data_IF_231565702438
#
_entry.id   IF_231565702438
#
_cell.length_a   1.000
_cell.length_b   1.000
_cell.length_c   1.000
_cell.angle_alpha   90.00
_cell.angle_beta   90.00
_cell.angle_gamma   90.00
#
_symmetry.space_group_name_H-M   'P 1'
#
loop_
_entity.id
_entity.type
_entity.pdbx_description
1 polymer ?
#
# COMPACT_ATOMS: atom_id res chain seq x y z
N UNK A 1 -5.86 -1.44 -21.86
CA UNK A 1 -6.42 -1.20 -20.82
C UNK A 1 -7.06 -2.98 -19.90
N UNK A 2 -6.82 -3.64 -19.41
CA UNK A 2 -7.48 -5.14 -19.63
C UNK A 2 -8.46 -5.22 -19.29
N UNK A 3 -9.50 -4.32 -19.22
CA UNK A 3 -10.97 -4.98 -18.91
C UNK A 3 -11.13 -4.74 -16.93
N UNK A 4 -10.46 -4.28 -16.32
CA UNK A 4 -10.92 -5.01 -14.51
C UNK A 4 -11.83 -3.98 -13.88
N UNK A 5 -13.40 -4.56 -13.84
CA UNK A 5 -14.17 -3.57 -13.36
C UNK A 5 -13.44 -3.04 -11.77
N UNK A 6 -13.31 -1.94 -11.68
CA UNK A 6 -13.16 -1.14 -10.42
C UNK A 6 -13.88 0.26 -10.67
N UNK A 7 -13.65 0.78 -9.50
CA UNK A 7 -14.42 2.30 -8.76
C UNK A 7 -13.44 2.95 -8.46
N UNK A 8 -13.48 4.26 -8.95
CA UNK A 8 -12.51 5.31 -8.11
C UNK A 8 -13.30 5.73 -6.89
N UNK A 9 -12.70 6.16 -6.20
CA UNK A 9 -13.08 6.71 -4.64
C UNK A 9 -12.30 7.78 -4.17
N UNK A 10 -12.70 9.20 -3.94
CA UNK A 10 -11.91 10.50 -4.26
C UNK A 10 -12.42 11.06 -2.35
N UNK A 11 -11.34 11.72 -2.25
CA UNK A 11 -11.09 12.22 -0.63
C UNK A 11 -10.08 13.53 -1.45
N UNK A 12 -10.56 14.69 -0.19
CA UNK A 12 -9.60 16.03 0.17
C UNK A 12 -8.27 15.72 0.43
N UNK A 13 -7.48 15.65 0.56
CA UNK A 13 -6.20 15.76 1.10
C UNK A 13 -5.79 16.87 1.83
N UNK A 14 -5.74 16.85 2.92
CA UNK A 14 -4.84 18.10 3.71
C UNK A 14 -3.30 17.20 3.82
N UNK A 15 -2.33 18.77 2.97
CA UNK A 15 -1.22 18.30 2.79
C UNK A 15 -0.18 18.37 4.16
N UNK A 16 -1.42 18.22 5.38
CA UNK A 16 -0.88 17.88 6.63
C UNK A 16 -0.64 16.88 7.18
N UNK A 17 -1.54 15.76 6.60
CA UNK A 17 -1.59 14.69 6.94
C UNK A 17 -0.63 13.77 7.30
N UNK A 18 -0.50 13.41 8.25
CA UNK A 18 0.84 12.28 8.51
C UNK A 18 0.84 11.01 7.62
N UNK A 19 0.38 10.21 7.31
CA UNK A 19 -0.12 9.11 6.32
C UNK A 19 -1.43 9.47 5.20
N UNK A 20 -1.50 8.84 3.86
CA UNK A 20 -2.15 9.39 2.76
C UNK A 20 -3.14 8.21 3.07
N UNK A 21 -2.60 6.80 3.66
CA UNK A 21 -3.72 5.78 3.64
C UNK A 21 -4.70 5.35 4.84
N UNK A 22 -4.24 6.37 6.05
CA UNK A 22 -4.87 6.51 7.01
C UNK A 22 -5.61 7.76 7.15
N UNK A 23 -5.49 8.56 6.58
CA UNK A 23 -6.46 9.44 6.33
C UNK A 23 -7.32 9.28 4.95
N UNK A 24 -7.19 8.13 4.17
CA UNK A 24 -8.42 7.50 3.44
C UNK A 24 -9.06 6.85 3.79
N UNK A 25 -9.19 6.52 4.96
CA UNK A 25 -9.22 5.26 5.79
C UNK A 25 -10.38 6.32 6.77
N UNK A 26 -9.81 7.31 7.36
CA UNK A 26 -11.06 8.10 8.19
C UNK A 26 -11.97 9.43 6.89
N UNK A 27 -11.53 9.61 6.03
CA UNK A 27 -12.01 10.44 4.80
C UNK A 27 -13.02 9.71 4.18
N UNK A 28 -12.88 8.14 3.62
CA UNK A 28 -13.99 7.34 3.34
C UNK A 28 -14.81 6.52 4.20
N UNK A 29 -14.58 6.38 5.25
CA UNK A 29 -14.96 5.71 6.18
C UNK A 29 -14.99 4.08 6.15
N UNK A 30 -14.20 4.25 5.66
CA UNK A 30 -13.28 2.51 5.25
C UNK A 30 -12.69 1.81 6.21
N UNK A 31 -12.64 0.77 6.32
CA UNK A 31 -12.05 -0.29 7.12
C UNK A 31 -10.55 -0.50 7.25
N UNK A 32 -9.22 0.02 8.06
CA UNK A 32 -8.01 0.40 7.39
C UNK A 32 -7.05 -1.08 7.12
N UNK A 33 -7.66 -1.88 7.43
CA UNK A 33 -7.75 -3.52 7.01
C UNK A 33 -7.84 -3.58 4.82
N UNK A 34 -8.47 -2.84 4.58
CA UNK A 34 -9.43 -3.02 3.26
C UNK A 34 -7.97 -1.85 2.17
N UNK A 35 -7.14 -0.62 2.90
CA UNK A 35 -6.85 0.29 2.43
C UNK A 35 -5.44 -0.28 2.30
N UNK A 36 -4.65 -0.24 1.53
CA UNK A 36 -3.26 -0.72 1.14
C UNK A 36 -2.58 0.44 0.63
N UNK A 37 -1.66 0.65 1.08
CA UNK A 37 0.03 0.79 0.67
C UNK A 37 0.97 0.45 -0.21
N UNK A 38 1.20 0.87 -1.41
CA UNK A 38 1.78 0.08 -2.31
C UNK A 38 3.25 0.22 -1.91
N UNK A 39 4.50 -0.30 -1.86
CA UNK A 39 6.13 0.15 -1.39
C UNK A 39 6.77 -0.67 -2.38
N UNK A 40 7.88 -0.09 -3.04
CA UNK A 40 8.88 -0.33 -3.40
C UNK A 40 9.88 -1.20 -2.78
N UNK A 41 10.31 -2.40 -2.82
CA UNK A 41 11.29 -2.74 -1.66
C UNK A 41 12.80 -3.28 -2.59
N UNK A 42 13.86 -2.37 -2.54
CA UNK A 42 14.71 -3.10 -3.17
C UNK A 42 15.30 -4.52 -2.44
N UNK A 43 15.34 -5.71 -3.62
CA UNK A 43 16.33 -6.84 -3.01
C UNK A 43 17.44 -7.12 -3.64
N UNK A 44 18.39 -8.18 -3.20
CA UNK A 44 19.80 -8.17 -3.62
C UNK A 44 19.61 -8.49 -4.68
N UNK A 45 20.99 -8.04 -5.55
CA UNK A 45 21.41 -7.86 -6.85
C UNK A 45 20.19 -6.90 -7.67
N UNK A 46 19.76 -5.84 -6.67
CA UNK A 46 19.71 -4.39 -7.48
C UNK A 46 18.06 -4.92 -8.25
N UNK A 47 17.70 -5.59 -7.51
CA UNK A 47 15.99 -6.24 -8.53
C UNK A 47 15.04 -5.18 -7.21
N UNK A 48 13.96 -5.11 -7.70
CA UNK A 48 12.77 -4.17 -7.26
C UNK A 48 11.43 -4.98 -7.35
N UNK A 49 10.91 -5.18 -6.19
CA UNK A 49 9.54 -5.70 -5.75
C UNK A 49 8.63 -4.65 -5.85
N UNK A 50 7.11 -5.26 -5.47
CA UNK A 50 6.41 -4.39 -5.01
C UNK A 50 5.73 -5.17 -3.93
N UNK A 51 5.36 -4.09 -2.69
CA UNK A 51 4.64 -5.08 -1.49
C UNK A 51 3.25 -4.37 -0.85
N UNK A 52 2.35 -4.58 -1.46
CA UNK A 52 0.89 -4.21 -1.13
C UNK A 52 0.63 -4.56 0.52
N UNK A 53 0.46 -3.94 1.18
CA UNK A 53 0.59 -3.59 2.78
C UNK A 53 -0.77 -2.81 3.70
N UNK A 54 -1.47 -3.45 4.11
CA UNK A 54 -2.20 -2.79 4.83
C UNK A 54 -2.24 -1.45 5.74
N UNK A 55 -2.38 -0.42 5.48
CA UNK A 55 -2.22 0.61 5.80
C UNK A 55 -2.04 1.01 7.36
N UNK A 56 -2.47 0.19 7.90
CA UNK A 56 -2.02 0.14 9.51
C UNK A 56 -0.79 -1.03 9.66
N UNK A 57 -0.75 -1.51 9.02
CA UNK A 57 0.80 -2.47 9.38
C UNK A 57 2.06 -1.62 8.63
N UNK A 58 2.74 -2.60 9.16
CA UNK A 58 4.82 -2.26 8.38
C UNK A 58 4.58 -3.28 7.40
N UNK A 59 5.52 -3.03 6.58
CA UNK A 59 6.07 -4.11 5.61
C UNK A 59 7.24 -5.00 6.16
N UNK A 60 7.11 -6.30 6.33
CA UNK A 60 7.91 -7.40 7.02
C UNK A 60 9.38 -7.54 5.76
N UNK A 61 10.40 -7.09 5.77
CA UNK A 61 10.96 -7.52 5.14
C UNK A 61 11.85 -8.71 5.05
N UNK A 62 11.47 -9.62 5.98
CA UNK A 62 11.97 -11.12 6.11
C UNK A 62 11.07 -11.96 5.29
N UNK A 63 9.20 -11.59 5.56
CA UNK A 63 8.51 -12.06 4.45
C UNK A 63 9.04 -12.14 2.81
N UNK A 64 9.03 -10.59 2.99
CA UNK A 64 9.30 -10.18 1.69
C UNK A 64 10.23 -10.95 1.00
N UNK A 65 11.67 -10.91 1.31
CA UNK A 65 12.77 -11.32 1.07
C UNK A 65 11.94 -12.98 0.88
N UNK A 66 12.16 -13.42 1.64
CA UNK A 66 11.40 -15.11 1.57
C UNK A 66 10.08 -15.25 0.78
N UNK A 67 9.63 -14.90 0.26
CA UNK A 67 8.83 -14.56 -0.84
C UNK A 67 9.41 -14.21 -2.10
N UNK A 68 10.31 -13.79 -2.25
CA UNK A 68 10.68 -13.59 -3.43
C UNK A 68 12.05 -14.59 -3.26
N UNK A 69 12.27 -15.09 -2.58
CA UNK A 69 13.73 -15.87 -2.42
C UNK A 69 14.89 -15.47 -2.42
N UNK A 70 15.22 -14.60 -1.93
CA UNK A 70 16.57 -13.32 -1.45
C UNK A 70 17.03 -13.62 0.22
#
# INVERSE_FOLDING_TARGET
>A
MAGVPHRVLEYAHDPRAASYGLEAVEALGLVAASVFKTLVVALDGGRLAVAMVPVDHQVDLKAVAAAFGA
#
